data_IF_628034567928
#
_entry.id   IF_628034567928
#
_cell.length_a   1.000
_cell.length_b   1.000
_cell.length_c   1.000
_cell.angle_alpha   90.00
_cell.angle_beta   90.00
_cell.angle_gamma   90.00
#
_symmetry.space_group_name_H-M   'P 1'
#
loop_
_entity.id
_entity.type
_entity.pdbx_description
1 polymer ?
#
# COMPACT_ATOMS: atom_id res chain seq x y z
N UNK A 1 -19.63 14.12 21.26
CA UNK A 1 -18.48 14.03 22.08
C UNK A 1 -17.45 15.12 22.11
N UNK A 2 -16.87 15.35 22.79
CA UNK A 2 -16.23 16.72 22.93
C UNK A 2 -14.68 16.43 21.89
N UNK A 3 -14.02 17.68 21.37
CA UNK A 3 -12.34 16.97 20.75
C UNK A 3 -11.84 16.98 21.71
N UNK A 4 -10.52 16.21 21.78
CA UNK A 4 -9.45 16.35 22.46
C UNK A 4 -8.17 16.88 21.85
N UNK A 5 -8.42 16.50 21.00
CA UNK A 5 -7.45 17.16 19.89
C UNK A 5 -7.52 17.05 18.66
N UNK A 6 -6.91 17.55 17.65
CA UNK A 6 -6.58 17.54 16.07
C UNK A 6 -5.23 17.92 15.60
N UNK A 7 -5.32 16.79 14.48
CA UNK A 7 -3.96 17.00 13.59
C UNK A 7 -4.12 17.10 12.34
N UNK A 8 -4.29 18.33 11.89
CA UNK A 8 -4.26 18.07 9.95
C UNK A 8 -2.94 17.54 9.45
N UNK A 9 -3.49 16.61 8.70
CA UNK A 9 -2.56 16.26 7.85
C UNK A 9 -2.81 16.24 5.99
N UNK A 10 -3.73 16.76 5.96
CA UNK A 10 -3.68 17.33 4.67
C UNK A 10 -3.17 18.34 3.91
N UNK A 11 -3.70 18.06 2.30
CA UNK A 11 -4.23 17.93 1.43
C UNK A 11 -3.88 16.32 1.02
N UNK A 12 -4.69 15.67 1.23
CA UNK A 12 -4.50 14.01 0.48
C UNK A 12 -4.33 14.12 -0.98
N UNK A 13 -3.24 13.32 -1.75
CA UNK A 13 -3.38 13.24 -3.17
C UNK A 13 -3.30 11.68 -3.31
N UNK A 14 -4.82 11.96 -3.40
CA UNK A 14 -5.53 10.86 -3.85
C UNK A 14 -6.92 11.40 -4.64
N UNK A 15 -7.26 10.68 -5.97
CA UNK A 15 -8.34 10.99 -6.38
C UNK A 15 -9.52 10.71 -6.18
N UNK A 16 -9.76 9.44 -5.44
CA UNK A 16 -10.79 9.20 -4.89
C UNK A 16 -11.26 9.73 -3.60
N UNK A 17 -10.04 10.12 -2.48
CA UNK A 17 -9.86 10.68 -1.42
C UNK A 17 -9.35 9.50 -0.50
N UNK A 18 -9.05 10.02 0.73
CA UNK A 18 -8.87 8.70 1.65
C UNK A 18 -10.07 7.74 2.41
N UNK A 19 -9.97 6.51 1.66
CA UNK A 19 -10.68 5.31 2.18
C UNK A 19 -10.53 4.54 3.48
N UNK A 20 -9.12 4.63 3.66
CA UNK A 20 -9.18 3.80 4.68
C UNK A 20 -9.33 4.56 6.39
N UNK A 21 -10.07 3.91 7.27
CA UNK A 21 -10.13 3.95 8.41
C UNK A 21 -8.56 3.40 9.82
N UNK A 22 -8.45 4.70 10.64
CA UNK A 22 -7.88 4.57 10.88
C UNK A 22 -8.20 3.74 12.19
N UNK A 23 -7.15 2.70 12.51
CA UNK A 23 -6.87 1.47 13.84
C UNK A 23 -6.81 2.34 15.24
N UNK A 24 -6.86 1.62 16.23
CA UNK A 24 -5.96 1.90 17.21
C UNK A 24 -5.15 0.75 17.52
N UNK A 25 -4.04 0.33 18.07
CA UNK A 25 -3.21 -0.06 18.44
C UNK A 25 -2.91 0.40 20.49
N UNK A 26 -3.18 -0.56 21.26
CA UNK A 26 -2.91 0.09 22.24
C UNK A 26 -2.76 1.39 22.42
N UNK A 27 -2.38 2.48 22.71
CA UNK A 27 -2.41 3.59 23.33
C UNK A 27 -1.91 4.72 21.43
N UNK A 28 -1.92 3.63 20.76
CA UNK A 28 -1.58 4.19 19.44
C UNK A 28 -3.05 4.76 18.86
N UNK A 29 -3.08 5.67 18.08
CA UNK A 29 -4.14 5.41 16.34
C UNK A 29 -3.01 5.37 15.57
N UNK A 30 -3.34 4.76 14.31
CA UNK A 30 -2.59 3.97 13.12
C UNK A 30 -3.18 4.56 11.98
N UNK A 31 -3.00 5.72 11.14
CA UNK A 31 -3.69 5.91 9.91
C UNK A 31 -2.27 5.27 8.97
N UNK A 32 -3.24 5.14 7.75
CA UNK A 32 -2.74 4.82 6.40
C UNK A 32 -3.08 5.97 5.34
N UNK A 33 -2.08 6.31 4.78
CA UNK A 33 -2.33 7.68 4.01
C UNK A 33 -1.48 6.90 2.68
N UNK A 34 -2.24 6.04 2.02
CA UNK A 34 -1.68 5.56 0.65
C UNK A 34 -2.26 6.54 -0.27
N UNK A 35 -1.20 7.26 -0.79
CA UNK A 35 -2.27 8.15 -1.82
C UNK A 35 -1.32 7.91 -3.44
N UNK A 36 -1.48 9.00 -4.47
CA UNK A 36 -0.43 8.72 -5.24
C UNK A 36 1.03 8.83 -5.05
N UNK A 37 1.39 10.00 -4.35
CA UNK A 37 2.43 10.39 -4.39
C UNK A 37 2.89 10.85 -2.52
N UNK A 38 4.08 10.24 -2.09
CA UNK A 38 4.44 10.57 -0.76
C UNK A 38 3.50 9.32 0.42
N UNK A 39 3.04 8.22 -0.67
CA UNK A 39 2.28 7.09 1.09
C UNK A 39 3.36 6.92 1.75
N UNK A 40 2.29 6.91 3.15
CA UNK A 40 2.62 6.47 4.16
C UNK A 40 2.02 6.13 5.88
N UNK A 41 2.66 5.40 6.70
CA UNK A 41 2.15 5.18 7.60
C UNK A 41 2.18 5.80 8.86
N UNK A 42 1.42 6.52 9.82
CA UNK A 42 1.81 7.43 10.65
C UNK A 42 0.67 6.80 11.83
N UNK A 43 2.05 7.04 13.44
CA UNK A 43 0.94 6.35 14.35
C UNK A 43 1.19 7.37 15.31
N UNK A 44 0.09 7.81 16.10
CA UNK A 44 -0.11 9.16 16.83
C UNK A 44 -0.50 8.77 17.99
N UNK A 45 -0.33 9.49 19.47
CA UNK A 45 -0.60 8.90 20.52
C UNK A 45 -2.14 9.33 20.53
N UNK A 46 -2.80 8.74 21.13
CA UNK A 46 -4.43 8.72 21.35
C UNK A 46 -4.67 9.62 22.10
N UNK A 47 -3.66 9.85 23.12
CA UNK A 47 -4.22 11.13 24.18
C UNK A 47 -3.89 12.09 23.61
N UNK A 48 -3.03 12.86 22.80
CA UNK A 48 -2.52 13.97 22.49
C UNK A 48 -2.58 14.51 21.18
N UNK A 49 -2.63 13.18 20.02
CA UNK A 49 -2.22 13.34 19.24
C UNK A 49 -0.46 13.60 18.61
N UNK A 50 -0.15 13.11 19.15
CA UNK A 50 1.87 13.23 19.17
C UNK A 50 2.11 12.22 18.35
N UNK A 51 3.30 12.60 17.44
CA UNK A 51 3.79 11.93 16.63
C UNK A 51 4.91 10.72 16.99
N UNK A 52 4.36 9.27 17.17
CA UNK A 52 4.89 8.31 18.29
C UNK A 52 5.87 7.76 16.94
N UNK A 53 5.61 7.52 15.86
CA UNK A 53 6.42 6.84 14.51
C UNK A 53 5.49 7.39 13.83
N UNK A 54 6.27 7.69 12.21
CA UNK A 54 5.96 7.81 10.64
C UNK A 54 7.31 6.56 9.89
N UNK A 55 6.33 6.48 8.78
CA UNK A 55 6.98 5.36 7.74
C UNK A 55 6.32 5.13 6.40
N UNK A 56 8.06 5.37 5.88
CA UNK A 56 7.10 5.97 4.23
C UNK A 56 7.14 4.30 3.76
N UNK A 57 5.87 4.47 2.33
CA UNK A 57 5.24 3.56 1.79
C UNK A 57 5.74 3.98 0.52
N UNK A 58 6.95 3.88 -0.15
CA UNK A 58 6.66 4.21 -1.58
C UNK A 58 6.22 3.40 -2.96
N UNK A 59 6.34 2.16 -2.06
CA UNK A 59 5.74 1.42 -3.07
C UNK A 59 3.74 1.15 -3.10
N UNK A 60 3.58 1.58 -2.34
CA UNK A 60 1.54 1.97 -2.42
C UNK A 60 1.02 3.22 -2.93
N UNK A 61 0.47 3.02 -3.45
CA UNK A 61 -0.52 3.71 -4.38
C UNK A 61 -1.98 3.87 -4.34
N UNK A 62 -2.56 5.03 -4.26
CA UNK A 62 -3.82 5.26 -4.14
C UNK A 62 -4.54 3.93 -3.29
N UNK A 63 -4.38 3.05 -2.28
CA UNK A 63 -4.62 2.69 -1.28
C UNK A 63 -5.97 2.87 -0.37
N UNK A 64 -6.74 2.19 -0.34
CA UNK A 64 -8.18 2.10 0.78
C UNK A 64 -8.74 0.95 1.47
N UNK A 65 -8.02 0.17 1.31
CA UNK A 65 -7.93 -0.81 2.91
C UNK A 65 -8.13 -0.17 4.27
N UNK A 66 -8.67 -0.27 5.29
CA UNK A 66 -8.80 -0.39 6.80
C UNK A 66 -7.37 -1.41 6.49
N UNK A 67 -6.45 -1.06 7.49
CA UNK A 67 -5.08 -2.53 8.28
C UNK A 67 -6.16 -2.94 9.08
N UNK A 68 -5.25 -3.70 9.55
CA UNK A 68 -5.74 -5.25 10.51
C UNK A 68 -4.32 -5.09 11.53
N UNK A 69 -4.52 -5.86 12.98
CA UNK A 69 -3.65 -6.34 13.45
C UNK A 69 -3.49 -7.79 13.77
N UNK A 70 -2.51 -8.68 13.70
CA UNK A 70 -2.00 -9.74 13.64
C UNK A 70 -1.29 -10.10 14.95
N UNK A 71 -1.20 -11.10 15.36
CA UNK A 71 -0.25 -11.11 16.40
C UNK A 71 0.31 -12.76 15.85
N UNK A 72 1.45 -12.79 15.92
CA UNK A 72 2.24 -14.05 15.39
C UNK A 72 2.52 -14.74 16.41
N UNK A 73 2.91 -16.08 16.09
CA UNK A 73 2.80 -16.94 16.85
C UNK A 73 4.03 -17.07 17.84
N UNK A 74 5.21 -15.56 17.65
CA UNK A 74 6.19 -15.12 18.55
C UNK A 74 5.73 -14.44 19.96
N UNK A 75 4.59 -13.71 19.91
CA UNK A 75 3.87 -13.15 20.34
C UNK A 75 4.05 -11.52 19.88
N UNK A 76 4.53 -11.27 18.32
CA UNK A 76 5.09 -9.83 17.83
C UNK A 76 3.52 -9.45 17.23
N UNK A 77 2.83 -8.08 17.63
CA UNK A 77 1.67 -7.35 16.88
C UNK A 77 2.70 -7.07 15.84
N UNK A 78 1.72 -7.25 14.83
CA UNK A 78 2.14 -7.03 13.21
C UNK A 78 0.89 -6.26 12.75
N UNK A 79 0.91 -5.04 11.99
CA UNK A 79 0.05 -4.01 11.35
C UNK A 79 -0.03 -4.84 9.28
N UNK A 80 -0.92 -5.60 8.92
CA UNK A 80 -1.11 -5.90 7.75
C UNK A 80 -1.90 -5.23 7.20
N UNK A 81 -1.26 -4.72 6.16
CA UNK A 81 -2.12 -3.44 4.89
C UNK A 81 -1.76 -4.26 3.67
N UNK A 82 -3.17 -4.43 3.02
CA UNK A 82 -3.47 -4.82 1.51
C UNK A 82 -3.43 -3.47 1.01
N UNK A 83 -2.68 -3.10 -0.22
CA UNK A 83 -2.30 -2.35 -0.95
C UNK A 83 -1.62 -2.28 -2.51
N UNK A 84 -1.65 -1.47 -3.24
CA UNK A 84 -1.09 -1.78 -4.44
C UNK A 84 -0.54 -2.97 -4.75
N UNK A 85 -0.81 -4.24 -5.39
CA UNK A 85 -0.31 -5.71 -5.94
C UNK A 85 0.06 -6.12 -4.56
N UNK A 86 0.25 -5.25 -3.05
CA UNK A 86 1.01 -6.24 -2.03
C UNK A 86 -0.18 -5.95 -0.83
N UNK A 87 0.62 -7.30 0.27
CA UNK A 87 0.14 -7.17 1.04
C UNK A 87 1.37 -7.12 2.06
N UNK A 88 1.34 -6.21 2.64
CA UNK A 88 2.31 -6.10 3.28
C UNK A 88 2.39 -5.89 5.07
N UNK A 89 3.03 -6.39 5.76
CA UNK A 89 3.33 -6.58 7.07
C UNK A 89 4.32 -5.44 8.00
N UNK A 90 4.24 -4.73 9.21
CA UNK A 90 4.85 -3.82 9.60
C UNK A 90 4.92 -4.17 11.09
N UNK A 91 5.92 -4.13 12.10
CA UNK A 91 6.16 -4.08 13.03
C UNK A 91 5.13 -2.82 13.91
N UNK A 92 3.45 -3.14 14.75
CA UNK A 92 3.45 -1.96 15.14
C UNK A 92 3.85 -0.85 15.65
N UNK A 93 4.94 -1.21 16.70
CA UNK A 93 5.78 -0.79 17.69
C UNK A 93 6.78 0.57 17.09
N UNK A 94 7.04 0.51 15.58
CA UNK A 94 7.90 1.02 15.47
C UNK A 94 7.75 1.25 13.63
N UNK A 95 6.55 0.83 12.81
CA UNK A 95 6.62 1.04 11.59
C UNK A 95 7.58 0.19 10.55
N UNK A 96 8.30 -0.90 11.21
CA UNK A 96 9.32 -0.99 10.22
C UNK A 96 8.83 -2.55 9.13
N UNK A 97 8.98 -2.22 7.88
CA UNK A 97 8.28 -3.17 7.40
C UNK A 97 9.23 -4.89 7.16
N UNK A 98 8.18 -5.52 7.77
CA UNK A 98 8.57 -7.20 8.42
C UNK A 98 8.76 -8.20 6.53
N UNK A 99 7.44 -8.19 6.41
CA UNK A 99 7.07 -9.03 4.74
C UNK A 99 6.18 -8.36 4.18
N UNK A 100 6.40 -8.90 2.70
CA UNK A 100 5.38 -9.01 1.88
C UNK A 100 4.95 -9.94 0.95
N UNK A 101 3.88 -9.98 0.61
CA UNK A 101 3.41 -10.78 -0.73
C UNK A 101 2.94 -10.09 -1.95
N UNK A 102 3.55 -10.67 -2.90
CA UNK A 102 3.19 -9.84 -4.35
C UNK A 102 1.86 -10.37 -4.88
N UNK A 103 1.58 -10.08 -5.93
CA UNK A 103 0.21 -10.40 -6.71
C UNK A 103 -1.30 -10.35 -6.79
N UNK A 104 -1.41 -9.40 -5.67
CA UNK A 104 -2.78 -8.51 -5.28
C UNK A 104 -3.03 -7.56 -6.62
N UNK A 105 -4.36 -7.41 -6.71
CA UNK A 105 -4.97 -6.23 -7.62
C UNK A 105 -4.45 -4.84 -7.13
N UNK A 106 -4.16 -4.15 -8.22
CA UNK A 106 -3.51 -2.48 -7.47
C UNK A 106 -4.57 -2.24 -6.59
N UNK A 107 -5.91 -1.85 -6.52
CA UNK A 107 -6.39 -1.36 -5.76
C UNK A 107 -7.04 -2.50 -4.57
N UNK A 108 -6.77 -2.58 -3.26
CA UNK A 108 -7.62 -3.23 -2.87
C UNK A 108 -8.01 -2.63 -1.79
N UNK A 109 -9.57 -2.88 -1.57
CA UNK A 109 -10.88 -1.57 -0.74
C UNK A 109 -11.18 -2.86 0.64
N UNK A 110 -11.05 -4.15 0.44
CA UNK A 110 -11.05 -4.80 1.35
C UNK A 110 -10.17 -4.98 2.71
N UNK A 111 -11.08 -4.63 3.39
CA UNK A 111 -10.13 -4.94 4.98
C UNK A 111 -9.60 -6.84 5.20
N UNK A 112 -8.77 -7.17 5.36
CA UNK A 112 -8.21 -8.91 5.36
C UNK A 112 -8.45 -9.33 6.92
N UNK A 113 -9.19 -10.54 6.83
CA UNK A 113 -9.58 -11.47 7.91
C UNK A 113 -8.88 -12.60 7.98
N UNK A 114 -8.96 -12.65 9.32
CA UNK A 114 -7.98 -13.60 9.85
C UNK A 114 -8.89 -15.12 10.43
N UNK A 115 -8.42 -15.84 10.16
CA UNK A 115 -8.95 -17.09 10.70
C UNK A 115 -8.19 -18.58 10.42
N UNK A 116 -7.68 -19.22 11.19
CA UNK A 116 -7.42 -20.71 11.39
C UNK A 116 -6.11 -20.14 10.87
N UNK A 117 -5.18 -19.18 11.99
CA UNK A 117 -3.89 -18.94 11.24
C UNK A 117 -3.46 -18.50 9.83
N UNK A 118 -4.70 -17.99 9.05
CA UNK A 118 -4.63 -18.11 7.69
C UNK A 118 -4.76 -16.14 7.50
N UNK A 119 -4.31 -15.61 6.49
CA UNK A 119 -5.03 -14.41 6.10
C UNK A 119 -5.08 -13.92 4.65
N UNK A 120 -6.65 -13.82 4.86
CA UNK A 120 -7.69 -13.84 4.05
C UNK A 120 -7.49 -12.37 3.39
N UNK A 121 -7.42 -12.23 2.03
CA UNK A 121 -7.23 -10.62 1.35
C UNK A 121 -7.97 -11.09 -0.03
N UNK A 122 -8.77 -10.06 -0.04
CA UNK A 122 -9.55 -9.84 -1.39
C UNK A 122 -9.46 -8.67 -2.01
N UNK A 123 -9.00 -8.74 -3.24
CA UNK A 123 -9.14 -7.44 -4.39
C UNK A 123 -9.70 -7.46 -5.71
N UNK A 124 -10.13 -6.65 -5.87
CA UNK A 124 -11.21 -6.09 -7.65
C UNK A 124 -10.51 -6.58 -8.69
N UNK A 125 -10.48 -7.65 -9.31
CA UNK A 125 -10.50 -8.57 -10.76
C UNK A 125 -11.02 -7.47 -11.64
N UNK A 126 -10.11 -6.87 -12.27
CA UNK A 126 -11.09 -5.97 -13.64
C UNK A 126 -10.93 -7.45 -14.57
N UNK A 127 -11.64 -7.07 -15.28
CA UNK A 127 -12.26 -8.51 -16.87
C UNK A 127 -10.75 -7.84 -17.75
N UNK A 128 -10.27 -7.40 -17.61
CA UNK A 128 -8.70 -7.67 -18.40
C UNK A 128 -7.70 -8.40 -17.45
N UNK A 129 -8.30 -8.46 -16.06
CA UNK A 129 -7.11 -9.54 -15.26
C UNK A 129 -7.56 -11.03 -15.84
N UNK A 130 -8.77 -10.89 -16.28
CA UNK A 130 -8.81 -12.84 -16.71
C UNK A 130 -8.55 -13.61 -17.48
N UNK A 131 -8.04 -14.64 -17.34
CA UNK A 131 -7.01 -15.63 -18.32
C UNK A 131 -8.01 -15.48 -19.68
N UNK A 132 -6.84 -15.39 -20.42
CA UNK A 132 -6.99 -15.12 -21.77
C UNK A 132 -7.71 -13.43 -22.37
N UNK A 133 -7.56 -12.59 -21.52
CA UNK A 133 -7.94 -11.07 -21.75
C UNK A 133 -6.48 -10.64 -20.99
N UNK A 134 -6.16 -10.87 -20.36
CA UNK A 134 -4.58 -9.99 -19.98
C UNK A 134 -3.44 -9.47 -20.99
N UNK A 135 -3.08 -8.41 -21.06
CA UNK A 135 -2.16 -7.92 -21.61
C UNK A 135 -1.30 -8.89 -21.39
N UNK A 136 -0.20 -9.17 -22.44
CA UNK A 136 1.06 -9.61 -22.56
C UNK A 136 1.79 -8.69 -21.90
N UNK A 137 1.89 -8.75 -20.42
CA UNK A 137 3.09 -8.12 -19.50
C UNK A 137 4.47 -8.41 -19.52
N UNK A 138 5.45 -7.65 -20.62
CA UNK A 138 6.78 -8.42 -20.92
C UNK A 138 7.15 -8.57 -19.51
N UNK A 139 8.24 -9.70 -19.61
CA UNK A 139 9.10 -9.79 -18.58
C UNK A 139 10.27 -8.54 -18.16
N UNK A 140 11.06 -8.17 -17.27
CA UNK A 140 11.86 -7.17 -17.15
C UNK A 140 12.76 -7.31 -17.87
N UNK A 141 13.22 -8.57 -18.25
CA UNK A 141 14.28 -9.00 -19.50
C UNK A 141 13.67 -8.60 -20.41
N UNK A 142 12.99 -8.53 -20.95
CA UNK A 142 12.10 -8.20 -22.46
C UNK A 142 12.00 -6.98 -22.63
N UNK A 143 11.95 -6.38 -21.29
CA UNK A 143 12.09 -4.92 -21.34
C UNK A 143 12.94 -4.02 -21.32
N UNK A 144 14.23 -4.37 -21.07
CA UNK A 144 15.60 -4.11 -21.48
C UNK A 144 16.04 -3.88 -22.80
N UNK A 145 15.11 -5.10 -23.33
CA UNK A 145 15.73 -4.83 -25.39
C UNK A 145 15.29 -2.90 -25.48
N UNK A 146 14.69 -2.38 -24.31
CA UNK A 146 14.40 -1.00 -24.78
C UNK A 146 15.44 0.21 -23.84
N UNK A 147 16.65 -0.23 -23.33
CA UNK A 147 17.92 0.23 -22.53
C UNK A 147 18.51 0.64 -23.98
N UNK A 148 18.24 1.85 -24.28
CA UNK A 148 19.29 2.58 -25.30
C UNK A 148 20.11 3.13 -25.01
N UNK A 149 20.52 3.60 -23.49
CA UNK A 149 21.86 3.86 -23.13
C UNK A 149 23.23 2.87 -22.14
N UNK A 150 22.17 1.54 -22.34
CA UNK A 150 22.48 0.30 -21.63
C UNK A 150 23.27 0.68 -20.21
N UNK A 151 22.14 1.43 -19.05
CA UNK A 151 22.46 1.47 -17.88
C UNK A 151 22.12 0.41 -16.91
N UNK A 152 21.31 -0.44 -17.63
CA UNK A 152 20.67 -1.76 -16.83
C UNK A 152 19.28 -1.18 -16.21
N UNK A 153 19.24 0.12 -16.40
CA UNK A 153 17.68 0.40 -15.62
C UNK A 153 16.76 0.67 -17.02
N UNK A 154 15.46 1.51 -16.74
CA UNK A 154 14.45 1.71 -17.94
C UNK A 154 14.01 3.23 -17.17
N UNK A 155 14.38 4.01 -18.09
CA UNK A 155 13.78 5.32 -17.76
C UNK A 155 12.31 5.80 -18.48
N UNK A 156 11.65 6.52 -17.67
CA UNK A 156 10.43 6.81 -18.45
C UNK A 156 9.99 7.15 -19.97
N UNK A 157 11.18 7.63 -20.78
CA UNK A 157 10.88 7.58 -21.79
C UNK A 157 11.35 6.26 -22.38
N UNK A 158 12.04 5.47 -22.16
CA UNK A 158 12.57 4.29 -22.66
C UNK A 158 11.15 3.27 -22.52
N UNK A 159 10.40 3.52 -21.25
CA UNK A 159 8.96 3.31 -21.42
C UNK A 159 7.84 3.34 -21.97
N UNK A 160 7.93 4.06 -22.48
CA UNK A 160 7.15 4.40 -23.57
C UNK A 160 6.46 4.02 -24.94
N UNK A 161 4.63 3.94 -24.33
CA UNK A 161 3.78 3.06 -25.12
C UNK A 161 4.48 1.58 -24.72
N UNK A 162 4.75 0.93 -23.37
CA UNK A 162 4.43 -0.22 -22.61
C UNK A 162 3.11 0.03 -21.89
N UNK A 163 2.66 -0.95 -21.69
CA UNK A 163 1.41 -0.96 -20.64
C UNK A 163 1.66 -0.85 -19.27
N UNK A 164 3.18 -0.95 -18.42
CA UNK A 164 3.55 -0.24 -17.19
C UNK A 164 4.02 1.05 -17.20
N UNK A 165 3.86 1.53 -18.24
CA UNK A 165 3.94 3.59 -18.38
C UNK A 165 2.32 4.02 -18.16
N UNK A 166 1.21 3.45 -18.59
CA UNK A 166 0.07 3.87 -19.29
C UNK A 166 -0.81 3.92 -18.36
N UNK A 167 -1.38 2.51 -17.06
CA UNK A 167 -2.06 2.57 -16.85
C UNK A 167 -2.81 3.85 -15.34
N UNK A 168 -3.92 4.61 -16.19
CA UNK A 168 -4.16 5.69 -15.40
C UNK A 168 -3.51 6.80 -15.19
N UNK A 169 -2.07 7.19 -15.47
CA UNK A 169 -1.57 8.33 -15.50
C UNK A 169 -0.94 8.06 -14.21
N UNK A 170 -0.22 7.14 -14.12
CA UNK A 170 0.67 6.65 -12.57
C UNK A 170 1.81 6.70 -13.02
N UNK A 171 2.11 7.31 -13.93
CA UNK A 171 4.09 7.39 -14.02
C UNK A 171 4.81 8.29 -12.65
N UNK A 172 5.46 7.81 -12.80
CA UNK A 172 6.38 8.10 -11.32
C UNK A 172 7.64 9.39 -11.72
#
# INVERSE_FOLDING_TARGET
GNELWSLPLGPFDNIYGMGASPILADDMVILVADQTNDSYLLAVSREDGSTIWKADRPEAKSGHATPILWVDDTGRTQLLIPGSFFLTAYDVSNGEKLWWVSGLSFEIKSTPVIHDGMIFVNGFGSPMQQPGRQPQIETFEQALERDVDGDGKLSAEELQGTLAAGWMGFTD
#
